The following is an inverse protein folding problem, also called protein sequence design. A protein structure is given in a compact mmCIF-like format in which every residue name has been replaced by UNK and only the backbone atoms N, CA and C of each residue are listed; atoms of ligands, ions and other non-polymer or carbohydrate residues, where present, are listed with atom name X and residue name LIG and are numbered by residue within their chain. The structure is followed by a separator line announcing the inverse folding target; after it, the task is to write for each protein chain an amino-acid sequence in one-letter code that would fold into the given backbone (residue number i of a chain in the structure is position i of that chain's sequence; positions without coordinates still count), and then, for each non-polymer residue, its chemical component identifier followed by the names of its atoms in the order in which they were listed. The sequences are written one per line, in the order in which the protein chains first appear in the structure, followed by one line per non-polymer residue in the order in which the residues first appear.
data_IF_487000038871
#
_entry.id   IF_487000038871
#
_cell.length_a   1.000
_cell.length_b   1.000
_cell.length_c   1.000
_cell.angle_alpha   90.00
_cell.angle_beta   90.00
_cell.angle_gamma   90.00
#
_symmetry.space_group_name_H-M   'P 1'
#
loop_
_entity.id
_entity.type
_entity.pdbx_description
1 polymer ?
#
# COMPACT_ATOMS: atom_id res chain seq x y z
N UNK A 1 -0.81 27.32 -7.17
CA UNK A 1 -0.09 26.57 -5.94
C UNK A 1 -0.31 24.99 -6.36
N UNK A 2 0.27 24.29 -6.03
CA UNK A 2 0.37 22.99 -5.43
C UNK A 2 -0.08 22.64 -4.34
N UNK A 3 -0.71 21.59 -3.55
CA UNK A 3 -0.64 20.94 -2.52
C UNK A 3 -1.07 19.47 -2.00
N UNK A 4 -0.15 18.92 -1.44
CA UNK A 4 -0.01 17.74 -1.16
C UNK A 4 -0.18 17.68 0.40
N UNK A 5 -1.36 16.53 0.32
CA UNK A 5 -2.40 16.14 1.74
C UNK A 5 -1.81 14.75 1.82
N UNK A 6 -1.48 14.98 3.14
CA UNK A 6 -1.35 13.41 4.08
C UNK A 6 -2.34 12.76 4.63
N UNK A 7 -2.65 11.55 4.49
CA UNK A 7 -3.92 11.19 4.83
C UNK A 7 -3.69 9.34 5.18
N UNK A 8 -4.54 9.58 6.41
CA UNK A 8 -5.48 7.92 6.99
C UNK A 8 -6.48 7.29 6.87
N UNK A 9 -6.99 6.50 6.48
CA UNK A 9 -7.87 5.47 6.54
C UNK A 9 -8.22 4.55 6.69
N UNK A 10 -9.34 4.14 7.21
CA UNK A 10 -10.17 2.24 7.26
C UNK A 10 -10.45 1.97 5.96
N UNK A 11 -9.41 1.13 5.06
CA UNK A 11 -10.41 0.97 4.24
C UNK A 11 -11.65 -0.35 3.83
N UNK A 12 -12.23 -0.26 4.87
CA UNK A 12 -13.65 -1.72 5.21
C UNK A 12 -14.55 -0.57 4.08
N UNK A 13 -14.88 0.24 4.10
CA UNK A 13 -16.39 0.85 4.03
C UNK A 13 -15.84 1.67 2.23
N UNK A 14 -15.00 0.83 2.16
CA UNK A 14 -14.43 2.13 0.48
C UNK A 14 -13.83 0.67 -0.40
N UNK A 15 -14.42 0.62 -1.64
CA UNK A 15 -14.20 0.59 -2.92
C UNK A 15 -13.00 0.19 -3.06
N UNK A 16 -12.09 0.97 -2.66
CA UNK A 16 -10.70 1.04 -2.82
C UNK A 16 -10.40 2.55 -2.80
N UNK A 17 -9.35 3.33 -3.17
CA UNK A 17 -8.71 4.60 -3.54
C UNK A 17 -9.52 5.34 -4.51
N UNK A 18 -9.28 4.50 -5.47
CA UNK A 18 -9.69 5.29 -7.30
C UNK A 18 -11.15 5.17 -7.07
N UNK A 19 -11.91 6.45 -7.57
CA UNK A 19 -13.36 6.75 -8.37
C UNK A 19 -13.73 5.61 -9.04
N UNK A 20 -14.64 4.51 -8.60
CA UNK A 20 -15.40 3.42 -9.28
C UNK A 20 -16.79 4.10 -9.59
N UNK A 21 -17.74 3.62 -10.11
CA UNK A 21 -18.93 4.30 -11.42
C UNK A 21 -19.95 3.57 -10.32
N UNK A 22 -20.03 2.80 -9.68
CA UNK A 22 -20.88 2.35 -7.90
C UNK A 22 -20.18 2.44 -6.90
N UNK A 23 -20.38 3.31 -5.71
CA UNK A 23 -20.26 2.76 -4.39
C UNK A 23 -18.76 4.05 -3.79
N UNK A 24 -18.96 4.02 -2.89
CA UNK A 24 -17.61 4.95 -1.77
C UNK A 24 -16.22 4.48 -2.01
N UNK A 25 -15.51 5.51 -2.38
CA UNK A 25 -14.38 5.78 -2.57
C UNK A 25 -13.17 6.98 -1.80
N UNK A 26 -12.26 6.54 -1.69
CA UNK A 26 -11.57 7.68 -1.47
C UNK A 26 -11.40 8.54 -1.85
N UNK A 27 -10.78 8.91 -2.74
CA UNK A 27 -10.95 9.96 -4.21
C UNK A 27 -12.57 10.84 -4.16
N UNK A 28 -13.08 10.01 -4.17
CA UNK A 28 -14.64 10.50 -4.24
C UNK A 28 -15.15 11.42 -3.27
N UNK A 29 -14.59 10.78 -2.08
CA UNK A 29 -14.85 12.21 -0.50
C UNK A 29 -14.35 13.17 -0.95
N UNK A 30 -12.93 13.06 -0.70
CA UNK A 30 -11.77 14.86 -1.36
C UNK A 30 -12.48 15.35 -2.28
N UNK A 31 -12.44 15.05 -3.27
CA UNK A 31 -13.05 15.36 -4.56
C UNK A 31 -14.48 16.18 -4.39
N UNK A 32 -15.26 15.19 -3.83
CA UNK A 32 -16.91 16.29 -3.49
C UNK A 32 -16.61 17.39 -2.71
N UNK A 33 -15.71 17.28 -1.04
CA UNK A 33 -15.15 18.42 -0.49
C UNK A 33 -14.38 19.36 -1.19
N UNK A 34 -13.63 19.22 -2.00
CA UNK A 34 -12.70 20.23 -2.77
C UNK A 34 -13.64 20.90 -3.94
N UNK A 35 -14.50 20.15 -4.31
CA UNK A 35 -15.86 20.94 -5.24
C UNK A 35 -16.98 22.29 -4.55
N UNK A 36 -17.33 21.58 -3.42
CA UNK A 36 -17.31 22.22 -2.16
C UNK A 36 -17.08 23.75 -2.30
N UNK A 37 -15.57 23.55 -2.07
CA UNK A 37 -14.80 24.69 -1.60
C UNK A 37 -14.48 25.33 -2.75
N UNK A 38 -14.39 24.83 -4.12
CA UNK A 38 -14.16 25.61 -5.42
C UNK A 38 -14.91 26.29 -6.02
N UNK A 39 -16.28 25.47 -5.74
CA UNK A 39 -17.27 25.52 -7.38
C UNK A 39 -17.40 25.22 -8.28
N UNK A 40 -16.42 24.30 -8.42
CA UNK A 40 -15.99 23.08 -9.45
C UNK A 40 -15.43 22.09 -8.95
N UNK A 41 -15.46 21.10 -10.29
CA UNK A 41 -14.65 19.93 -9.94
C UNK A 41 -13.00 19.82 -9.62
N UNK A 42 -12.15 19.60 -8.98
CA UNK A 42 -10.76 19.63 -8.33
C UNK A 42 -10.50 18.27 -8.42
N UNK A 43 -9.43 17.91 -9.45
CA UNK A 43 -9.29 16.30 -9.09
C UNK A 43 -7.74 15.72 -8.43
N UNK A 44 -8.16 15.03 -7.38
CA UNK A 44 -6.73 14.71 -6.50
C UNK A 44 -5.62 13.63 -7.45
N UNK A 45 -4.32 13.90 -7.13
CA UNK A 45 -3.34 12.77 -7.31
C UNK A 45 -2.88 12.09 -6.68
N UNK A 46 -3.20 10.60 -6.65
CA UNK A 46 -2.97 9.53 -5.26
C UNK A 46 -1.31 9.73 -5.85
N UNK A 47 -0.68 8.99 -4.45
CA UNK A 47 0.95 8.59 -4.69
C UNK A 47 0.50 6.64 -4.91
N UNK A 48 -0.43 6.51 -4.46
CA UNK A 48 -0.59 4.77 -4.31
C UNK A 48 -2.61 4.60 -4.92
N UNK A 49 -2.62 3.78 -5.80
CA UNK A 49 -3.70 3.11 -5.59
C UNK A 49 -4.00 2.12 -4.19
N UNK A 50 -5.14 1.77 -3.24
CA UNK A 50 -5.52 1.12 -2.64
C UNK A 50 -6.21 0.36 -3.67
N UNK A 51 -6.13 -1.48 -3.12
CA UNK A 51 -7.84 -1.65 -3.24
C UNK A 51 -9.07 -1.81 -2.39
N UNK A 52 -9.88 -2.33 -2.60
CA UNK A 52 -11.27 -2.39 -1.52
C UNK A 52 -10.80 -3.14 -0.44
N UNK A 53 -11.01 -2.14 -0.06
CA UNK A 53 -11.04 -2.99 1.97
C UNK A 53 -9.60 -2.85 2.39
N UNK A 54 -8.98 -2.03 1.73
CA UNK A 54 -6.89 -2.32 2.20
C UNK A 54 -6.85 -1.16 2.92
N UNK A 55 -6.06 -0.61 4.09
CA UNK A 55 -6.04 0.72 4.54
C UNK A 55 -5.25 1.72 3.82
N UNK A 56 -5.40 2.43 4.73
CA UNK A 56 -3.64 3.87 4.42
C UNK A 56 -4.12 4.14 5.82
N UNK A 57 -2.28 3.65 6.63
CA UNK A 57 -1.73 4.75 7.88
C UNK A 57 -0.95 6.35 7.07
N UNK A 58 -0.38 6.12 5.93
CA UNK A 58 -0.06 7.19 5.50
C UNK A 58 -0.39 7.08 3.88
N UNK A 59 -0.65 7.51 3.23
CA UNK A 59 -1.08 8.10 1.77
C UNK A 59 -0.98 9.32 1.43
N UNK A 60 -0.60 9.78 0.60
CA UNK A 60 -0.65 10.94 -0.20
C UNK A 60 -1.59 11.37 -1.37
N UNK A 61 -1.56 12.85 -1.62
CA UNK A 61 -2.34 12.73 -2.67
C UNK A 61 -2.20 14.45 -3.20
N UNK A 62 -2.30 14.97 -4.44
CA UNK A 62 -1.86 16.39 -4.94
C UNK A 62 -3.39 17.07 -5.50
N UNK A 63 -3.17 18.44 -5.24
CA UNK A 63 -4.49 19.01 -6.19
C UNK A 63 -3.49 20.16 -6.40
N UNK A 64 -4.21 20.85 -7.45
CA UNK A 64 -3.82 22.55 -7.76
C UNK A 64 -5.44 22.78 -7.16
N UNK A 65 -4.77 23.79 -6.81
CA UNK A 65 -5.84 25.31 -6.34
C UNK A 65 -5.30 26.73 -6.25
N UNK A 66 -6.27 27.60 -6.76
CA UNK A 66 -5.86 29.30 -6.57
C UNK A 66 -6.43 29.96 -5.29
N UNK A 67 -7.47 29.04 -4.25
CA UNK A 67 -7.76 29.46 -2.95
C UNK A 67 -6.29 29.96 -1.85
N UNK A 68 -6.43 31.07 -1.73
CA UNK A 68 -5.63 31.05 -0.89
C UNK A 68 -5.87 30.92 0.67
N UNK A 69 -5.67 30.02 1.33
CA UNK A 69 -5.95 29.19 2.63
C UNK A 69 -5.02 29.06 2.92
N UNK A 70 -4.85 29.43 4.65
CA UNK A 70 -3.96 28.75 5.35
C UNK A 70 -3.89 27.40 5.52
N UNK A 71 -2.77 26.72 5.49
CA UNK A 71 -2.58 25.48 5.38
C UNK A 71 -2.94 24.29 6.59
N UNK A 72 -3.15 25.28 7.63
CA UNK A 72 -3.63 24.86 9.20
C UNK A 72 -5.21 24.59 8.52
N UNK A 73 -5.55 25.74 7.89
CA UNK A 73 -7.33 26.11 7.94
C UNK A 73 -7.80 25.12 6.51
N UNK A 74 -6.82 24.31 5.89
CA UNK A 74 -6.86 23.55 4.97
C UNK A 74 -7.22 22.48 5.50
N UNK A 75 -6.00 21.82 6.19
CA UNK A 75 -6.31 20.45 7.14
C UNK A 75 -7.41 20.42 8.44
N UNK A 76 -7.94 21.59 9.03
CA UNK A 76 -8.94 21.93 9.79
C UNK A 76 -10.69 21.38 8.64
N UNK A 77 -10.71 22.22 7.88
CA UNK A 77 -11.87 22.57 6.89
C UNK A 77 -11.70 20.92 6.69
N UNK A 78 -10.83 19.87 6.04
CA UNK A 78 -10.66 18.93 5.38
C UNK A 78 -11.25 18.07 6.79
N UNK A 79 -10.82 17.39 7.70
CA UNK A 79 -11.25 16.60 9.24
C UNK A 79 -12.67 17.27 9.42
N UNK A 80 -13.11 18.59 9.40
CA UNK A 80 -14.45 18.64 9.79
C UNK A 80 -15.35 17.92 8.97
N UNK A 81 -15.13 18.09 7.60
CA UNK A 81 -16.23 17.56 6.50
C UNK A 81 -15.74 16.64 6.07
N UNK A 82 -15.16 15.23 6.18
CA UNK A 82 -14.67 14.03 5.97
C UNK A 82 -15.46 13.46 6.96
N UNK A 83 -15.46 12.10 6.56
CA UNK A 83 -16.25 10.81 7.22
C UNK A 83 -14.74 10.43 8.42
N UNK A 84 -15.41 9.58 9.83
CA UNK A 84 -14.89 9.68 10.93
C UNK A 84 -13.64 8.52 10.40
N UNK A 85 -14.13 7.52 9.28
CA UNK A 85 -13.07 6.58 8.84
C UNK A 85 -11.80 7.15 8.02
N UNK A 86 -11.78 8.37 7.66
CA UNK A 86 -10.64 9.54 6.89
C UNK A 86 -10.08 10.35 7.64
N UNK A 87 -8.57 10.35 7.99
CA UNK A 87 -8.36 11.66 8.56
C UNK A 87 -7.07 12.42 7.99
N UNK A 88 -6.87 13.78 7.83
CA UNK A 88 -6.23 14.44 7.11
C UNK A 88 -4.88 14.41 8.17
N UNK A 89 -3.55 14.14 7.93
CA UNK A 89 -2.50 14.10 8.67
C UNK A 89 -1.99 15.41 9.37
N UNK A 90 -1.28 16.21 7.56
CA UNK A 90 -0.59 17.02 7.25
C UNK A 90 -1.41 17.86 5.59
N UNK A 91 -0.80 18.74 5.50
CA UNK A 91 -1.35 19.81 4.36
C UNK A 91 -0.24 20.41 4.36
N UNK A 92 0.75 20.62 3.01
CA UNK A 92 1.69 21.75 2.81
C UNK A 92 1.87 21.98 1.31
N UNK A 93 2.36 23.30 1.20
CA UNK A 93 2.70 22.98 -0.20
C UNK A 93 3.72 22.47 -1.27
N UNK A 94 3.57 22.86 -1.96
CA UNK A 94 5.09 22.26 -3.09
C UNK A 94 5.12 22.40 -4.09
N UNK A 95 6.51 22.25 -5.16
CA UNK A 95 6.82 23.29 -6.44
C UNK A 95 5.34 22.80 -6.90
N UNK A 96 5.16 23.68 -8.78
CA UNK A 96 4.16 23.17 -9.38
C UNK A 96 4.52 21.74 -10.40
N UNK A 97 5.80 21.77 -10.11
CA UNK A 97 5.85 20.52 -11.26
C UNK A 97 6.30 18.91 -10.22
N UNK A 98 6.20 18.63 -9.09
CA UNK A 98 5.68 17.78 -8.00
C UNK A 98 4.30 16.78 -8.00
N UNK A 99 5.19 16.03 -8.06
CA UNK A 99 4.03 14.69 -8.50
C UNK A 99 4.19 13.37 -7.62
N UNK A 100 3.43 13.50 -6.72
CA UNK A 100 3.76 12.54 -5.19
C UNK A 100 3.05 10.65 -5.69
N UNK A 101 3.23 10.58 -7.58
CA UNK A 101 3.41 9.01 -7.73
C UNK A 101 4.39 9.03 -8.38
N UNK A 102 4.57 10.00 -8.98
CA UNK A 102 6.15 9.75 -9.93
C UNK A 102 7.63 10.03 -8.76
N UNK A 103 7.12 11.11 -8.39
CA UNK A 103 8.37 11.27 -7.39
C UNK A 103 8.21 10.59 -5.88
N UNK A 104 7.78 9.66 -5.73
CA UNK A 104 7.35 8.50 -4.80
C UNK A 104 8.78 7.68 -5.49
N UNK A 105 9.79 7.58 -4.33
CA UNK A 105 10.97 6.88 -4.69
C UNK A 105 10.93 5.24 -3.57
N UNK A 106 10.00 5.07 -2.84
CA UNK A 106 9.62 3.77 -2.15
C UNK A 106 8.09 4.03 -1.23
N UNK A 107 8.05 2.74 -1.06
CA UNK A 107 6.75 2.25 -0.39
C UNK A 107 6.65 1.32 0.61
N UNK A 108 5.82 0.92 2.10
CA UNK A 108 5.76 0.26 2.72
C UNK A 108 4.81 -0.33 2.86
N UNK A 109 4.52 -1.51 3.36
CA UNK A 109 3.03 -2.23 3.37
C UNK A 109 2.87 -3.13 4.39
N UNK A 110 2.25 -2.99 5.48
CA UNK A 110 2.11 -4.20 6.58
C UNK A 110 1.05 -4.85 6.24
N UNK A 111 0.58 -6.00 6.63
CA UNK A 111 -0.13 -6.80 6.85
C UNK A 111 -0.01 -7.71 7.90
N UNK A 112 -1.34 -7.63 9.03
CA UNK A 112 -1.70 -7.97 9.89
C UNK A 112 -2.52 -9.43 10.06
N UNK A 113 -2.14 -10.08 11.10
CA UNK A 113 -2.85 -11.32 11.20
C UNK A 113 -3.15 -11.25 12.49
N UNK A 114 -4.57 -12.35 12.75
CA UNK A 114 -4.48 -12.64 14.41
C UNK A 114 -5.00 -14.01 14.65
N UNK A 115 -3.97 -14.92 15.13
CA UNK A 115 -4.30 -15.89 15.69
C UNK A 115 -4.79 -16.44 17.06
N UNK A 116 -6.29 -16.86 17.03
CA UNK A 116 -6.73 -17.46 18.01
C UNK A 116 -7.80 -18.62 18.05
N UNK A 117 -7.97 -19.17 19.07
CA UNK A 117 -9.34 -20.67 18.76
C UNK A 117 -10.87 -20.19 17.62
N UNK A 118 -11.15 -18.66 17.95
CA UNK A 118 -12.13 -18.53 17.60
C UNK A 118 -11.86 -17.04 17.39
N UNK A 119 -12.97 -16.65 16.28
CA UNK A 119 -13.18 -15.17 15.62
C UNK A 119 -13.45 -13.87 16.66
N UNK A 120 -12.29 -12.92 16.42
CA UNK A 120 -12.81 -11.66 17.28
C UNK A 120 -13.45 -10.74 16.73
N UNK A 121 -14.76 -10.38 16.79
CA UNK A 121 -15.24 -9.42 16.01
C UNK A 121 -14.54 -7.61 16.20
N UNK A 122 -14.09 -7.35 17.28
CA UNK A 122 -13.29 -6.30 17.43
C UNK A 122 -12.25 -5.98 16.80
N UNK A 123 -11.41 -7.37 16.10
CA UNK A 123 -10.77 -7.31 14.98
C UNK A 123 -10.96 -7.74 13.39
N UNK A 124 -12.21 -7.86 13.38
CA UNK A 124 -12.82 -7.87 12.08
C UNK A 124 -12.84 -6.62 11.19
N UNK A 125 -11.87 -6.82 9.65
CA UNK A 125 -11.81 -5.74 9.22
C UNK A 125 -10.51 -5.17 9.39
N UNK A 126 -10.06 -5.27 10.51
CA UNK A 126 -8.99 -4.92 10.84
C UNK A 126 -7.29 -5.39 10.56
N UNK A 127 -7.66 -6.90 11.01
CA UNK A 127 -6.67 -8.03 11.04
C UNK A 127 -7.02 -9.01 10.15
N UNK A 128 -6.51 -10.06 9.30
CA UNK A 128 -6.79 -11.23 9.41
C UNK A 128 -6.74 -12.29 10.03
N UNK A 129 -7.71 -13.22 10.20
CA UNK A 129 -7.84 -14.01 11.31
C UNK A 129 -7.33 -15.28 10.61
N UNK A 130 -6.45 -16.24 11.29
CA UNK A 130 -6.03 -17.45 10.97
C UNK A 130 -5.94 -18.45 11.89
N UNK A 131 -6.72 -19.39 12.10
CA UNK A 131 -7.08 -20.54 13.10
C UNK A 131 -5.49 -21.57 13.42
N UNK A 132 -5.35 -21.85 12.18
CA UNK A 132 -4.08 -22.46 12.06
C UNK A 132 -2.67 -21.87 12.42
N UNK A 133 -1.96 -23.04 13.93
CA UNK A 133 -0.60 -22.86 14.23
C UNK A 133 0.19 -22.73 12.77
N UNK A 134 1.19 -21.50 12.73
CA UNK A 134 1.77 -21.48 11.28
C UNK A 134 3.47 -21.32 12.20
N UNK A 135 4.21 -22.18 11.21
CA UNK A 135 5.82 -21.75 11.57
C UNK A 135 6.69 -20.63 11.06
N UNK A 136 6.20 -19.77 11.76
CA UNK A 136 6.66 -18.04 11.82
C UNK A 136 8.36 -18.10 10.99
N UNK A 137 9.10 -18.77 12.14
CA UNK A 137 10.80 -19.29 11.41
C UNK A 137 10.52 -19.48 10.15
N UNK A 138 10.13 -20.11 9.91
CA UNK A 138 10.23 -20.82 8.37
C UNK A 138 9.65 -19.92 7.22
N UNK A 139 8.66 -18.89 7.72
CA UNK A 139 8.18 -17.58 7.27
C UNK A 139 8.68 -16.87 6.99
N UNK A 140 9.66 -16.17 8.04
CA UNK A 140 10.52 -15.26 8.33
C UNK A 140 11.73 -15.58 7.04
N UNK A 141 12.35 -17.25 7.20
CA UNK A 141 13.38 -17.40 6.61
C UNK A 141 12.92 -17.39 4.76
N UNK A 142 11.85 -17.59 4.64
CA UNK A 142 11.39 -17.42 2.79
C UNK A 142 10.83 -16.15 2.95
N UNK A 143 10.18 -15.35 3.26
CA UNK A 143 9.87 -13.75 3.17
C UNK A 143 11.13 -13.13 2.94
N UNK A 144 12.74 -13.34 3.29
CA UNK A 144 13.78 -13.09 3.14
C UNK A 144 14.31 -13.52 1.68
N UNK A 145 13.85 -14.53 0.78
CA UNK A 145 14.12 -14.51 -0.30
C UNK A 145 13.45 -14.00 -1.14
N UNK A 146 12.22 -12.90 -1.26
CA UNK A 146 12.33 -11.70 -1.85
C UNK A 146 13.28 -10.59 -1.95
N UNK A 147 13.78 -10.29 -1.09
CA UNK A 147 14.61 -9.11 -0.81
C UNK A 147 15.27 -9.52 -2.23
N UNK A 148 15.67 -8.08 -2.94
CA UNK A 148 16.36 -7.86 -4.13
C UNK A 148 15.35 -7.61 -5.32
N UNK A 149 16.21 -7.26 -6.31
CA UNK A 149 15.59 -7.24 -7.85
C UNK A 149 14.71 -8.76 -8.27
N UNK A 150 13.64 -8.83 -8.47
CA UNK A 150 13.32 -10.15 -9.26
C UNK A 150 12.12 -9.48 -9.88
N UNK A 151 11.67 -10.43 -10.87
CA UNK A 151 10.40 -10.59 -11.79
C UNK A 151 8.78 -11.29 -10.85
N UNK A 152 8.15 -10.33 -10.66
CA UNK A 152 7.31 -10.73 -9.76
C UNK A 152 5.86 -11.07 -10.56
N UNK A 153 6.12 -11.13 -12.09
CA UNK A 153 4.96 -11.58 -12.45
C UNK A 153 3.86 -12.93 -11.77
N UNK A 154 4.84 -14.11 -11.34
CA UNK A 154 3.93 -14.92 -10.59
C UNK A 154 3.65 -14.71 -9.36
N UNK A 155 3.88 -13.36 -8.55
CA UNK A 155 3.11 -13.01 -7.57
C UNK A 155 2.57 -11.95 -7.62
N UNK A 156 1.75 -11.70 -8.86
CA UNK A 156 0.54 -10.54 -9.07
C UNK A 156 -0.57 -10.95 -9.63
N UNK A 157 -1.56 -9.95 -9.54
CA UNK A 157 -2.97 -10.30 -10.47
C UNK A 157 -2.67 -10.40 -11.90
N UNK A 158 -3.13 -11.29 -12.60
CA UNK A 158 -2.80 -11.55 -14.03
C UNK A 158 -3.30 -10.15 -14.64
N UNK A 159 -4.15 -9.39 -14.08
CA UNK A 159 -4.93 -8.02 -14.92
C UNK A 159 -4.04 -7.27 -14.44
N UNK A 160 -2.78 -7.38 -14.32
CA UNK A 160 -1.73 -6.12 -14.35
C UNK A 160 -1.34 -6.04 -15.81
N UNK A 161 -1.41 -4.63 -15.92
CA UNK A 161 -1.27 -4.10 -17.81
C UNK A 161 -0.12 -3.65 -17.41
N UNK A 162 0.86 -3.01 -16.69
CA UNK A 162 2.04 -2.46 -16.44
C UNK A 162 3.24 -3.44 -17.63
N UNK A 163 3.74 -2.87 -18.59
CA UNK A 163 5.05 -3.08 -19.00
C UNK A 163 5.92 -4.09 -18.45
N UNK A 164 6.34 -3.18 -17.35
CA UNK A 164 7.55 -3.94 -16.03
C UNK A 164 7.09 -4.81 -14.85
N UNK A 165 7.19 -6.00 -14.92
CA UNK A 165 6.67 -6.29 -13.57
C UNK A 165 7.85 -6.61 -13.05
N UNK A 166 9.09 -5.86 -12.88
CA UNK A 166 10.44 -6.45 -12.25
C UNK A 166 10.20 -5.04 -11.18
N UNK A 167 10.29 -5.69 -9.59
CA UNK A 167 10.70 -4.53 -8.50
C UNK A 167 11.72 -5.27 -8.04
N UNK A 168 12.05 -4.04 -6.76
CA UNK A 168 13.11 -4.00 -5.97
C UNK A 168 12.51 -4.23 -4.32
N UNK A 169 12.73 -5.36 -3.72
CA UNK A 169 12.32 -4.93 -2.64
C UNK A 169 13.51 -4.74 -1.76
N UNK A 170 13.33 -4.20 -0.47
CA UNK A 170 14.08 -3.62 0.26
C UNK A 170 14.32 -3.74 1.77
N UNK A 171 12.73 -4.79 1.97
CA UNK A 171 12.78 -5.39 2.89
C UNK A 171 11.44 -6.60 2.58
N UNK A 172 11.47 -6.92 3.16
CA UNK A 172 10.36 -8.66 3.56
C UNK A 172 10.76 -9.27 4.45
N UNK A 173 9.67 -9.40 5.71
CA UNK A 173 10.39 -10.39 7.30
C UNK A 173 8.93 -10.41 7.32
N UNK A 174 8.86 -11.28 8.61
CA UNK A 174 7.89 -11.85 9.60
C UNK A 174 7.69 -11.16 10.83
N UNK A 175 7.52 -10.51 11.66
CA UNK A 175 7.25 -9.90 12.70
C UNK A 175 6.15 -10.36 13.62
N UNK A 176 6.65 -11.05 14.92
CA UNK A 176 6.06 -12.05 15.76
C UNK A 176 4.94 -10.59 16.57
N UNK A 177 3.38 -10.88 16.80
CA UNK A 177 3.05 -10.03 17.88
C UNK A 177 2.59 -10.31 18.52
N UNK A 178 1.78 -10.04 20.01
CA UNK A 178 1.45 -10.60 20.97
C UNK A 178 0.22 -11.47 20.56
N UNK A 179 -0.82 -11.10 19.47
CA UNK A 179 -1.81 -11.86 18.87
C UNK A 179 -1.74 -12.97 17.85
N UNK A 180 -0.58 -12.70 16.93
CA UNK A 180 -0.08 -12.95 16.05
C UNK A 180 0.89 -12.81 15.40
N UNK A 181 0.66 -12.03 14.12
CA UNK A 181 2.21 -11.90 13.23
C UNK A 181 1.60 -10.58 11.79
N UNK A 182 2.77 -9.65 11.69
CA UNK A 182 2.70 -8.79 10.97
C UNK A 182 3.63 -9.17 9.41
N UNK A 183 3.99 -8.88 8.43
CA UNK A 183 4.43 -9.07 7.33
C UNK A 183 4.70 -7.53 6.26
N UNK A 184 5.90 -7.43 7.04
CA UNK A 184 6.33 -5.83 6.71
C UNK A 184 7.27 -6.42 5.67
N UNK A 185 6.85 -5.39 4.54
CA UNK A 185 7.33 -5.12 3.07
C UNK A 185 7.26 -3.68 2.64
N UNK A 186 8.64 -3.50 2.21
CA UNK A 186 8.88 -2.07 1.68
C UNK A 186 9.91 -2.56 -0.19
N UNK A 187 9.49 -1.88 -0.88
CA UNK A 187 10.20 -1.95 -1.58
C UNK A 187 9.82 -0.51 -2.91
N UNK A 188 10.29 -0.38 -3.97
CA UNK A 188 10.32 0.60 -5.31
C UNK A 188 9.18 0.96 -5.51
N UNK A 189 8.21 -0.18 -5.57
CA UNK A 189 7.10 -0.18 -5.90
C UNK A 189 6.48 -1.46 -6.03
N UNK A 190 4.75 -1.61 -5.63
CA UNK A 190 4.09 -3.11 -5.49
C UNK A 190 3.02 -3.05 -7.07
N UNK A 191 3.00 -4.20 -7.23
CA UNK A 191 2.08 -4.31 -8.65
C UNK A 191 0.88 -4.33 -8.24
N UNK A 192 -0.25 -4.72 -8.94
CA UNK A 192 -1.75 -5.36 -8.03
C UNK A 192 -1.22 -6.21 -7.96
N UNK A 193 -2.17 -6.37 -6.33
CA UNK A 193 -2.43 -7.55 -5.48
C UNK A 193 -1.14 -8.04 -4.81
N UNK A 194 -0.04 -7.75 -5.72
CA UNK A 194 1.67 -8.50 -5.07
C UNK A 194 1.23 -8.84 -3.54
N UNK A 195 1.38 -7.66 -2.94
CA UNK A 195 1.75 -7.98 -1.37
C UNK A 195 0.60 -8.92 -0.81
N UNK A 196 -0.35 -9.26 -1.42
CA UNK A 196 -1.47 -9.99 -0.39
C UNK A 196 -1.01 -11.28 -1.25
N UNK A 197 -0.42 -11.57 -2.01
CA UNK A 197 0.16 -12.55 -2.96
C UNK A 197 1.07 -13.61 -2.32
N UNK A 198 2.09 -12.18 -1.53
CA UNK A 198 3.12 -12.46 -0.84
C UNK A 198 2.91 -13.23 0.09
N UNK A 199 1.95 -12.01 1.53
CA UNK A 199 1.66 -12.70 2.12
C UNK A 199 0.81 -14.25 2.46
N UNK A 200 -0.01 -14.60 1.06
CA UNK A 200 -1.22 -15.77 0.97
C UNK A 200 0.30 -16.76 0.70
N UNK A 201 1.17 -16.49 0.41
CA UNK A 201 2.48 -18.08 -0.35
C UNK A 201 2.93 -17.40 1.23
N UNK A 202 3.65 -16.96 1.61
CA UNK A 202 4.15 -16.98 3.07
C UNK A 202 3.34 -18.10 3.93
N UNK A 203 1.65 -18.00 4.48
CA UNK A 203 1.22 -18.47 5.16
C UNK A 203 1.14 -19.81 5.13
N UNK A 204 1.03 -20.64 3.06
CA UNK A 204 1.36 -21.65 2.91
C UNK A 204 2.55 -22.34 3.35
N UNK A 205 3.71 -21.24 3.31
CA UNK A 205 5.00 -22.04 3.55
C UNK A 205 4.91 -22.35 5.29
N UNK A 206 4.28 -21.36 6.46
CA UNK A 206 3.78 -21.48 7.07
C UNK A 206 2.95 -22.91 8.15
N UNK A 207 2.37 -23.08 6.74
CA UNK A 207 1.70 -24.62 7.14
C UNK A 207 2.36 -25.44 6.92
N UNK A 208 3.38 -25.38 6.15
CA UNK A 208 4.38 -26.50 5.69
C UNK A 208 3.70 -27.57 4.37
N UNK A 209 3.00 -26.56 3.57
CA UNK A 209 2.41 -26.97 2.23
C UNK A 209 3.76 -26.19 1.36
N UNK A 210 4.25 -25.56 1.62
CA UNK A 210 5.71 -25.29 0.60
C UNK A 210 6.94 -24.55 1.19
N UNK A 211 8.13 -25.10 0.66
CA UNK A 211 9.08 -25.23 1.10
C UNK A 211 10.33 -23.68 0.82
N UNK A 212 10.41 -23.31 1.83
CA UNK A 212 11.88 -22.01 1.15
C UNK A 212 12.42 -22.30 0.18
N UNK A 213 12.81 -23.11 -0.59
CA UNK A 213 13.45 -23.37 -1.69
C UNK A 213 12.48 -23.20 -2.86
N UNK A 214 11.23 -22.82 -2.28
CA UNK A 214 9.93 -23.06 -3.77
C UNK A 214 9.93 -21.69 -4.39
N UNK A 215 10.35 -20.33 -3.41
CA UNK A 215 10.31 -19.06 -3.54
C UNK A 215 11.04 -18.78 -4.80
N UNK A 216 12.42 -19.29 -5.15
CA UNK A 216 13.19 -18.85 -6.11
C UNK A 216 12.95 -19.59 -7.45
N UNK A 217 12.14 -20.46 -7.48
CA UNK A 217 12.02 -21.06 -8.38
C UNK A 217 10.65 -20.61 -8.85
N UNK A 218 9.40 -20.53 -8.01
CA UNK A 218 8.41 -19.55 -8.38
C UNK A 218 8.51 -18.49 -9.22
N UNK A 219 9.48 -17.67 -8.27
CA UNK A 219 10.00 -16.00 -9.48
C UNK A 219 10.67 -16.34 -10.46
N UNK A 220 11.58 -17.48 -10.50
CA UNK A 220 11.59 -17.62 -12.30
C UNK A 220 10.55 -18.27 -12.91
N UNK A 221 9.38 -19.58 -12.80
CA UNK A 221 8.62 -19.33 -13.20
C UNK A 221 7.69 -18.85 -14.00
N UNK A 222 7.26 -17.54 -13.17
CA UNK A 222 6.97 -16.32 -13.50
C UNK A 222 5.07 -16.62 -13.96
N UNK A 223 4.88 -17.75 -13.13
CA UNK A 223 3.34 -18.09 -13.65
C UNK A 223 2.61 -18.29 -12.41
N UNK A 224 1.62 -17.30 -12.37
CA UNK A 224 0.68 -16.91 -11.06
C UNK A 224 -0.32 -18.26 -10.87
N UNK A 225 -0.24 -18.96 -11.68
CA UNK A 225 -1.19 -20.34 -11.24
C UNK A 225 -0.77 -21.14 -10.82
N UNK A 226 0.72 -20.99 -10.52
CA UNK A 226 1.79 -21.82 -9.72
C UNK A 226 1.46 -21.73 -7.97
N UNK A 227 1.14 -20.26 -7.81
CA UNK A 227 1.01 -19.36 -6.62
C UNK A 227 -0.65 -18.63 -6.80
N UNK A 228 -1.73 -19.57 -6.65
CA UNK A 228 -3.57 -19.10 -6.53
C UNK A 228 -3.71 -18.26 -5.47
N UNK A 229 -3.29 -18.26 -4.52
CA UNK A 229 -3.77 -18.03 -3.39
C UNK A 229 -3.42 -16.33 -3.40
N UNK A 230 -4.44 -15.28 -2.84
CA UNK A 230 -4.52 -14.32 -2.45
C UNK A 230 -4.93 -13.63 -1.18
N UNK A 231 -4.23 -13.09 0.06
CA UNK A 231 -4.96 -12.78 1.13
C UNK A 231 -5.97 -12.24 1.18
N UNK A 232 -6.80 -12.23 1.85
CA UNK A 232 -8.03 -11.11 2.30
C UNK A 232 -7.18 -9.78 2.26
N UNK A 233 -8.48 -8.46 2.15
CA UNK A 233 -7.74 -7.48 2.05
C UNK A 233 -7.71 -6.42 3.50
N UNK A 234 -8.08 -6.97 4.04
CA UNK A 234 -8.66 -6.38 5.51
C UNK A 234 -7.14 -6.40 6.77
N UNK A 235 -6.68 -7.06 6.24
CA UNK A 235 -4.85 -7.26 6.57
C UNK A 235 -4.40 -6.37 6.55
N UNK A 236 -4.76 -5.52 5.00
CA UNK A 236 -3.61 -5.14 4.11
C UNK A 236 -3.43 -3.38 4.69
N UNK A 237 -2.11 -2.89 4.94
CA UNK A 237 -2.16 -1.53 5.56
C UNK A 237 -0.60 -0.71 4.58
N UNK A 238 -0.98 0.39 3.86
CA UNK A 238 -0.26 1.07 2.78
C UNK A 238 0.32 1.62 4.25
N UNK A 239 1.72 1.40 4.92
CA UNK A 239 1.83 2.18 6.12
C UNK A 239 2.70 3.37 5.88
N UNK A 240 3.56 3.38 4.62
CA UNK A 240 4.84 4.20 4.40
C UNK A 240 4.95 5.10 2.89
N UNK A 241 4.82 5.66 2.69
CA UNK A 241 5.25 6.32 1.17
C UNK A 241 6.77 7.34 1.77
N UNK A 242 7.41 6.84 0.44
CA UNK A 242 8.79 7.36 0.67
C UNK A 242 8.65 8.69 -0.25
N UNK A 243 8.80 9.93 0.08
CA UNK A 243 8.67 10.94 -1.32
C UNK A 243 9.74 11.93 -1.05
N UNK A 244 11.08 11.20 -0.23
CA UNK A 244 12.54 11.26 -0.33
C UNK A 244 13.02 10.24 -0.46
N UNK A 245 14.91 10.54 -0.96
CA UNK A 245 15.29 9.35 -1.15
C UNK A 245 16.23 9.43 0.26
N UNK A 246 16.24 10.78 0.70
CA UNK A 246 17.44 10.25 2.34
C UNK A 246 16.42 9.66 3.13
N UNK A 247 15.20 9.95 2.96
CA UNK A 247 14.32 9.35 4.30
C UNK A 247 14.47 7.43 4.02
N UNK A 248 14.12 7.19 2.53
CA UNK A 248 14.08 6.18 2.55
C UNK A 248 15.55 5.28 3.09
N UNK A 249 17.15 5.96 1.95
CA UNK A 249 18.50 5.45 2.67
C UNK A 249 18.57 4.91 3.88
N UNK A 250 17.80 5.97 4.89
CA UNK A 250 17.87 6.07 6.47
C UNK A 250 17.67 4.70 6.95
N UNK A 251 15.86 4.47 6.63
CA UNK A 251 15.74 3.25 6.81
C UNK A 251 16.08 2.20 6.29
N UNK A 252 16.61 2.02 4.89
CA UNK A 252 17.34 0.89 4.57
C UNK A 252 18.80 0.97 3.72
N UNK A 253 19.34 1.97 4.51
CA UNK A 253 21.21 1.95 4.25
C UNK A 253 21.07 2.65 2.85
N UNK A 254 22.49 2.54 2.32
CA UNK A 254 22.79 3.24 1.16
C UNK A 254 23.08 2.21 0.05
N UNK A 255 23.23 0.83 0.12
CA UNK A 255 23.63 0.42 -0.63
C UNK A 255 22.42 -0.08 -1.93
N UNK A 256 21.08 0.85 -1.38
CA UNK A 256 19.64 0.13 -2.09
C UNK A 256 19.48 0.62 -3.39
N UNK A 257 18.98 -0.16 -4.72
CA UNK A 257 18.77 0.47 -5.69
C UNK A 257 17.75 1.67 -5.83
N UNK A 258 17.86 2.78 -5.97
CA UNK A 258 16.64 3.67 -6.10
C UNK A 258 16.28 3.67 -7.52
N UNK A 259 14.92 3.33 -7.68
CA UNK A 259 14.55 3.74 -9.27
C UNK A 259 13.63 4.78 -9.24
N UNK A 260 13.85 5.69 -9.69
CA UNK A 260 12.99 6.97 -10.01
C UNK A 260 12.58 6.62 -11.31
N UNK A 261 10.93 6.67 -10.98
CA UNK A 261 10.31 6.74 -12.50
C UNK A 261 10.75 8.16 -13.04
N UNK A 262 10.99 7.86 -14.62
CA UNK A 262 11.11 9.34 -15.42
C UNK A 262 9.60 9.80 -15.28
N UNK A 263 9.20 11.31 -14.94
CA UNK A 263 8.27 11.55 -15.39
C UNK A 263 7.97 11.23 -16.60
N UNK A 264 6.80 10.69 -16.96
CA UNK A 264 6.13 10.64 -18.50
C UNK A 264 5.59 12.22 -18.21
N UNK A 265 6.10 12.78 -19.27
CA UNK A 265 5.99 13.84 -19.93
C UNK A 265 4.45 13.35 -20.83
N UNK A 266 3.18 13.41 -20.90
CA UNK A 266 2.32 13.44 -21.50
C UNK A 266 1.57 12.04 -21.15
N UNK A 267 0.51 12.48 -20.28
CA UNK A 267 -1.01 11.86 -20.63
C UNK A 267 -1.95 13.13 -19.93
#
# INVERSE_FOLDING_TARGET
MRILVEIAYQGNNFLGFQIQQNGRTVQQQFEKLLQRMHKRHVRIHPSSRTDRGVHAIQQYFHFDTELNIPMSQWQYAMNRTLPDDIYVNNVVTVDDDFHCRYDCVGKRYRYKVYQAQHRDPFQSGLKTFIPETLDLDKMNRAAQQFIGTHDFTGFCSQKTEVESKVRTLYQSEIVKTDDGFDYIVAGSGFLYNMVRVLVAFLIEVGKGRHEISDVPKLLESKNRKNVPFTAPAEGLYLEKIYLDENELLKDFGNDIKIHRKKSLQND
#
